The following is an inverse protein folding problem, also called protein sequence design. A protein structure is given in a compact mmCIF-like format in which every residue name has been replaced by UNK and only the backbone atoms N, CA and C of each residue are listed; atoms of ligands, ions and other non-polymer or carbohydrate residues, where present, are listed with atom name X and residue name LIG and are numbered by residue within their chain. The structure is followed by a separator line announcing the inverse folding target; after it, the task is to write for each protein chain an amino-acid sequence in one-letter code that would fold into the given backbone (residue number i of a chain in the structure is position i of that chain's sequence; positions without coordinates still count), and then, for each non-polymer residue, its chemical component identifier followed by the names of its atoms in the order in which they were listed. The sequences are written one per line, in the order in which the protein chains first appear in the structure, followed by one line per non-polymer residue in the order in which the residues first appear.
data_IF_131367727182
#
_entry.id   IF_131367727182
#
_cell.length_a   1.000
_cell.length_b   1.000
_cell.length_c   1.000
_cell.angle_alpha   90.00
_cell.angle_beta   90.00
_cell.angle_gamma   90.00
#
_symmetry.space_group_name_H-M   'P 1'
#
loop_
_entity.id
_entity.type
_entity.pdbx_description
1 polymer ?
#
# COMPACT_ATOMS: atom_id res chain seq x y z
N UNK A 1 6.68 -5.27 11.59
CA UNK A 1 5.63 -4.06 12.05
C UNK A 1 5.83 -3.63 13.33
N UNK A 2 6.54 -4.40 14.85
CA UNK A 2 7.53 -3.96 16.03
C UNK A 2 8.52 -3.49 16.11
N UNK A 3 9.84 -3.13 14.90
CA UNK A 3 10.74 -2.79 14.66
C UNK A 3 9.82 -1.56 13.77
N UNK A 4 9.47 -1.40 12.63
CA UNK A 4 8.45 -0.20 12.80
C UNK A 4 8.03 0.70 13.49
N UNK A 5 7.61 0.78 14.32
CA UNK A 5 7.04 1.26 15.08
C UNK A 5 8.28 1.74 16.01
N UNK A 6 8.70 0.76 16.60
CA UNK A 6 9.94 1.56 17.19
C UNK A 6 11.08 2.38 16.51
N UNK A 7 11.50 2.33 15.69
CA UNK A 7 12.08 3.11 14.43
C UNK A 7 11.60 3.81 14.18
N UNK A 8 10.48 4.57 14.00
CA UNK A 8 9.40 5.77 13.51
C UNK A 8 9.80 6.67 14.69
N UNK A 9 8.91 6.29 15.56
CA UNK A 9 8.86 6.97 17.45
C UNK A 9 10.53 7.02 17.57
N UNK A 10 11.42 6.60 17.29
CA UNK A 10 12.93 6.94 17.83
C UNK A 10 13.36 8.32 17.14
N UNK A 11 13.56 7.80 15.56
CA UNK A 11 13.27 8.39 14.70
C UNK A 11 12.65 10.52 14.31
N UNK A 12 11.43 10.06 14.81
CA UNK A 12 10.45 11.35 15.68
C UNK A 12 10.90 11.95 16.51
N UNK A 13 11.17 11.01 17.53
CA UNK A 13 10.76 12.04 19.01
C UNK A 13 12.77 12.12 19.14
N UNK A 14 13.53 11.80 18.89
CA UNK A 14 14.90 11.10 19.27
C UNK A 14 14.97 10.41 20.95
N UNK A 15 14.36 9.81 21.41
CA UNK A 15 13.77 9.30 22.72
C UNK A 15 14.53 8.12 22.90
N UNK A 16 15.54 7.95 23.99
CA UNK A 16 16.27 7.12 24.21
C UNK A 16 15.46 5.78 24.52
N UNK A 17 14.34 5.70 25.23
CA UNK A 17 13.31 4.25 25.20
C UNK A 17 13.03 3.97 23.78
N UNK A 18 12.72 4.46 22.72
CA UNK A 18 12.22 3.88 21.55
C UNK A 18 13.51 3.24 20.64
N UNK A 19 14.76 3.59 21.19
CA UNK A 19 16.17 3.40 20.66
C UNK A 19 16.32 1.81 21.10
N UNK A 20 16.20 1.94 22.82
CA UNK A 20 16.60 1.22 23.12
C UNK A 20 15.75 -0.23 22.78
N UNK A 21 14.10 -0.27 22.83
CA UNK A 21 13.37 -0.85 22.51
C UNK A 21 13.47 -1.14 20.73
N UNK A 22 14.04 -0.97 20.04
CA UNK A 22 14.50 -1.28 19.00
C UNK A 22 16.11 -2.04 18.97
N UNK A 23 16.75 -1.60 19.78
CA UNK A 23 17.89 -2.52 19.80
C UNK A 23 17.37 -3.99 20.58
N UNK A 24 16.54 -4.14 21.45
CA UNK A 24 16.04 -5.45 21.79
C UNK A 24 15.32 -5.90 21.31
N UNK A 25 14.71 -5.71 20.33
CA UNK A 25 13.80 -5.98 19.13
C UNK A 25 15.20 -6.72 18.31
N UNK A 26 16.28 -6.34 17.82
CA UNK A 26 17.01 -6.53 17.52
C UNK A 26 17.71 -8.11 18.13
N UNK A 27 18.46 -7.98 19.40
CA UNK A 27 19.32 -9.00 20.06
C UNK A 27 17.74 -10.46 20.28
N UNK A 28 16.30 -10.02 20.30
CA UNK A 28 15.52 -10.96 20.10
C UNK A 28 15.54 -11.54 18.76
N UNK A 29 16.40 -11.24 17.80
CA UNK A 29 16.37 -11.84 16.25
C UNK A 29 15.26 -11.47 15.74
N UNK A 30 14.70 -10.27 16.02
CA UNK A 30 13.17 -9.82 14.83
C UNK A 30 13.78 -9.53 13.34
N UNK A 31 14.98 -9.44 13.15
CA UNK A 31 15.29 -9.26 11.66
C UNK A 31 15.64 -10.45 10.65
N UNK A 32 15.82 -11.74 11.73
CA UNK A 32 16.04 -12.61 10.90
C UNK A 32 14.55 -13.51 10.66
N UNK A 33 14.20 -12.95 11.42
CA UNK A 33 12.31 -13.53 10.59
C UNK A 33 11.78 -12.46 9.84
N UNK A 34 12.28 -11.07 9.65
CA UNK A 34 11.99 -10.24 8.71
C UNK A 34 12.04 -11.02 7.07
N UNK A 35 13.05 -11.97 7.04
CA UNK A 35 13.17 -12.16 5.84
C UNK A 35 12.68 -13.32 5.55
N UNK A 36 11.79 -13.67 6.19
CA UNK A 36 10.73 -14.92 6.21
C UNK A 36 9.57 -14.11 5.26
N UNK A 37 9.38 -12.95 5.60
CA UNK A 37 7.95 -12.53 5.28
C UNK A 37 8.52 -12.72 3.55
N UNK A 38 7.88 -12.70 2.56
CA UNK A 38 6.15 -13.32 2.68
C UNK A 38 5.97 -14.84 2.62
N UNK A 39 5.09 -15.06 3.51
CA UNK A 39 4.67 -16.95 4.00
C UNK A 39 3.77 -17.08 2.37
N UNK A 40 4.57 -18.45 1.40
CA UNK A 40 3.75 -18.51 0.37
C UNK A 40 3.64 -20.15 0.67
N UNK A 41 3.58 -20.53 1.63
CA UNK A 41 3.39 -22.28 1.99
C UNK A 41 2.90 -22.87 3.18
N UNK A 42 2.18 -23.03 4.47
CA UNK A 42 1.05 -23.76 3.44
C UNK A 42 0.13 -22.50 2.77
N UNK A 43 -0.62 -23.25 1.43
CA UNK A 43 -1.82 -22.08 1.10
C UNK A 43 -2.79 -21.58 1.69
N UNK A 44 -3.18 -22.12 3.26
CA UNK A 44 -3.86 -21.55 3.91
C UNK A 44 -3.28 -20.40 5.06
N UNK A 45 -1.88 -20.62 4.36
CA UNK A 45 -1.50 -19.30 5.44
C UNK A 45 -1.04 -18.13 4.72
N UNK A 46 -1.05 -18.19 3.50
CA UNK A 46 -0.83 -16.97 2.87
C UNK A 46 -2.09 -15.82 3.24
N UNK A 47 -1.56 -15.25 3.73
CA UNK A 47 -2.51 -14.23 4.28
C UNK A 47 -1.66 -12.79 3.48
N UNK A 48 -3.51 -12.37 2.59
CA UNK A 48 -3.09 -11.02 1.24
C UNK A 48 -3.07 -9.67 1.99
N UNK A 49 -3.92 -9.68 3.37
CA UNK A 49 -4.36 -8.14 4.10
C UNK A 49 -2.90 -7.96 4.41
N UNK A 50 -2.05 -8.68 5.14
CA UNK A 50 -0.76 -8.51 5.55
C UNK A 50 0.70 -7.75 4.56
N UNK A 51 0.29 -8.30 3.36
CA UNK A 51 1.03 -7.40 2.25
C UNK A 51 1.16 -6.06 2.59
N UNK A 52 0.44 -5.20 2.38
CA UNK A 52 -0.33 -3.61 2.99
C UNK A 52 0.60 -3.79 3.97
N UNK A 53 0.90 -3.97 5.06
CA UNK A 53 1.25 -3.55 6.43
C UNK A 53 2.77 -4.17 6.40
N UNK A 54 2.89 -4.97 5.26
CA UNK A 54 4.98 -5.16 5.02
C UNK A 54 5.22 -4.34 4.43
N UNK A 55 4.65 -3.69 2.97
CA UNK A 55 5.42 -2.60 2.25
C UNK A 55 5.59 -1.03 3.24
N UNK A 56 4.54 -0.88 4.18
CA UNK A 56 4.55 0.01 5.14
C UNK A 56 5.67 0.27 6.07
N UNK A 57 5.89 -1.43 6.69
CA UNK A 57 7.16 -1.35 7.41
C UNK A 57 8.11 -1.49 6.93
N UNK A 58 8.36 -1.90 5.32
CA UNK A 58 9.74 -2.07 4.68
C UNK A 58 10.27 -0.28 4.35
N UNK A 59 9.06 0.88 3.57
CA UNK A 59 9.61 1.50 3.55
C UNK A 59 9.76 2.70 4.33
N UNK A 60 9.57 2.34 5.81
CA UNK A 60 9.95 3.13 6.80
C UNK A 60 11.06 2.66 7.36
N UNK A 61 11.27 0.99 7.77
CA UNK A 61 12.89 0.58 8.41
C UNK A 61 14.01 0.82 6.99
N UNK A 62 13.78 0.63 5.94
CA UNK A 62 14.27 0.59 4.46
C UNK A 62 15.35 2.79 5.00
N UNK A 63 14.10 3.52 4.99
CA UNK A 63 14.57 5.36 5.08
C UNK A 63 14.93 5.26 5.98
N UNK A 64 14.85 4.95 6.92
CA UNK A 64 15.91 5.32 8.28
C UNK A 64 16.58 4.65 8.67
N UNK A 65 17.01 2.99 8.43
CA UNK A 65 18.26 2.74 9.01
C UNK A 65 19.32 2.71 8.57
N UNK A 66 20.25 2.92 9.30
CA UNK A 66 21.78 3.55 8.95
C UNK A 66 22.42 2.29 8.88
N UNK A 67 22.41 1.03 9.57
CA UNK A 67 23.25 0.40 9.78
C UNK A 67 22.96 -0.61 8.50
N UNK A 68 24.14 -0.79 7.80
CA UNK A 68 23.95 -1.10 6.08
C UNK A 68 24.03 -2.41 6.51
N UNK A 69 23.93 -3.58 7.15
CA UNK A 69 23.80 -5.01 7.42
C UNK A 69 22.64 -5.23 7.48
N UNK A 70 21.85 -4.59 8.49
CA UNK A 70 20.06 -4.68 8.73
C UNK A 70 19.19 -3.98 7.71
N UNK A 71 20.27 -3.10 6.47
CA UNK A 71 19.47 -2.75 5.35
C UNK A 71 19.48 -3.75 4.08
N UNK A 72 20.76 -4.17 4.19
CA UNK A 72 20.95 -5.64 3.33
C UNK A 72 19.73 -6.44 3.66
N UNK A 73 19.61 -6.71 4.83
CA UNK A 73 18.41 -7.95 5.67
C UNK A 73 17.24 -7.55 5.25
N UNK A 74 16.64 -6.50 5.24
CA UNK A 74 15.13 -5.59 4.82
C UNK A 74 15.31 -5.46 3.33
N UNK A 75 16.21 -5.68 2.42
CA UNK A 75 16.50 -5.22 1.09
C UNK A 75 15.62 -6.74 0.66
N UNK A 76 16.94 -8.22 0.93
CA UNK A 76 16.32 -9.29 1.10
C UNK A 76 14.94 -9.80 1.15
N UNK A 77 14.61 -8.86 1.76
CA UNK A 77 13.35 -9.50 2.76
C UNK A 77 12.23 -8.79 1.68
N UNK A 78 12.21 -7.63 1.21
CA UNK A 78 11.39 -6.63 0.60
C UNK A 78 11.40 -7.61 -1.03
N UNK A 79 12.66 -8.02 -1.53
CA UNK A 79 13.30 -8.74 -2.70
C UNK A 79 12.29 -9.92 -2.92
N UNK A 80 12.02 -10.88 -2.42
CA UNK A 80 11.83 -12.12 -1.88
C UNK A 80 10.17 -11.96 -1.97
N UNK A 81 9.60 -10.49 -1.26
CA UNK A 81 8.34 -10.59 -1.02
C UNK A 81 7.47 -9.92 -2.29
N UNK A 82 8.34 -8.99 -3.13
CA UNK A 82 8.35 -8.44 -3.94
C UNK A 82 8.17 -9.46 -5.34
N UNK A 83 9.04 -10.26 -5.04
CA UNK A 83 8.65 -12.06 -6.55
C UNK A 83 7.72 -12.10 -6.64
N UNK A 84 6.94 -12.49 -5.12
CA UNK A 84 5.21 -12.93 -4.67
C UNK A 84 4.30 -12.01 -5.62
N UNK A 85 4.37 -10.59 -5.40
CA UNK A 85 3.71 -9.58 -5.56
C UNK A 85 3.86 -8.78 -6.35
N UNK A 86 4.23 -8.67 -7.59
CA UNK A 86 4.71 -8.49 -8.86
C UNK A 86 3.22 -8.72 -9.57
N UNK A 87 3.18 -10.16 -9.72
CA UNK A 87 2.07 -10.77 -11.14
C UNK A 87 0.78 -9.82 -10.46
N UNK A 88 0.97 -9.38 -9.08
CA UNK A 88 -0.66 -8.49 -9.27
C UNK A 88 -0.54 -7.34 -9.74
N UNK A 89 0.76 -6.67 -9.91
CA UNK A 89 0.90 -5.64 -10.80
C UNK A 89 0.24 -4.16 -10.41
N UNK A 90 -0.17 -4.62 -8.68
CA UNK A 90 -0.76 -3.41 -7.94
C UNK A 90 0.14 -2.38 -7.87
N UNK A 91 0.18 -0.95 -8.24
CA UNK A 91 0.94 0.61 -8.20
C UNK A 91 1.90 0.35 -6.83
N UNK A 92 0.93 0.26 -5.62
CA UNK A 92 1.46 0.42 -4.49
C UNK A 92 3.02 -0.22 -4.33
N UNK A 93 2.68 -1.79 -4.81
CA UNK A 93 3.68 -2.54 -4.41
C UNK A 93 5.32 -2.06 -5.10
N UNK A 94 4.68 -2.14 -6.40
CA UNK A 94 5.81 -1.97 -7.77
C UNK A 94 6.00 -0.28 -7.63
N UNK A 95 5.58 0.90 -7.42
CA UNK A 95 6.11 1.92 -6.90
C UNK A 95 7.06 1.71 -5.74
N UNK A 96 6.45 1.39 -4.50
CA UNK A 96 7.16 1.23 -3.39
C UNK A 96 8.56 0.35 -3.37
N UNK A 97 8.62 -0.46 -4.43
CA UNK A 97 9.75 -1.62 -4.70
C UNK A 97 10.67 -0.45 -5.39
N UNK A 98 10.00 -0.01 -6.29
CA UNK A 98 11.32 0.71 -7.12
C UNK A 98 11.49 1.73 -6.37
N UNK A 99 10.99 2.69 -5.30
CA UNK A 99 11.61 3.89 -4.99
C UNK A 99 11.96 3.57 -3.62
N UNK A 100 12.21 1.65 -2.98
CA UNK A 100 13.30 1.66 -2.11
C UNK A 100 14.67 0.90 -2.62
N UNK A 101 14.48 0.34 -3.55
CA UNK A 101 15.82 -0.64 -4.47
C UNK A 101 16.14 0.34 -5.37
N UNK A 102 15.89 1.42 -6.28
CA UNK A 102 16.21 1.46 -7.30
C UNK A 102 15.80 0.79 -8.49
N UNK A 103 15.91 -0.32 -7.93
CA UNK A 103 15.40 -1.00 -9.41
C UNK A 103 14.11 -0.58 -10.23
N UNK A 104 14.30 -1.52 -11.61
CA UNK A 104 12.97 -1.39 -12.15
C UNK A 104 11.79 -2.75 -11.49
N UNK A 105 10.29 -1.79 -11.05
CA UNK A 105 9.78 -2.67 -10.55
C UNK A 105 8.56 -2.80 -11.32
N UNK A 106 8.72 -3.33 -12.60
CA UNK A 106 8.10 -3.60 -14.00
C UNK A 106 6.31 -2.49 -13.57
N UNK A 107 7.54 -0.54 -13.62
CA UNK A 107 6.62 0.46 -13.85
C UNK A 107 6.11 0.26 -14.89
N UNK A 108 5.84 0.07 -16.05
CA UNK A 108 5.08 -0.11 -17.16
C UNK A 108 3.57 -1.03 -16.90
N UNK A 109 3.74 -1.86 -16.32
CA UNK A 109 2.10 -2.59 -15.65
C UNK A 109 2.01 -1.97 -14.79
N UNK A 110 2.82 -1.71 -13.35
CA UNK A 110 2.35 -0.45 -12.58
C UNK A 110 1.61 0.61 -13.03
N UNK A 111 2.03 1.35 -13.75
CA UNK A 111 1.48 2.51 -14.35
C UNK A 111 -0.25 2.29 -15.16
N UNK A 112 -0.63 0.77 -15.77
CA UNK A 112 -1.48 0.25 -16.18
C UNK A 112 -2.33 0.48 -15.25
N UNK A 113 -2.18 -0.38 -14.32
CA UNK A 113 -2.44 -0.69 -13.18
C UNK A 113 -3.53 0.65 -12.82
N UNK A 114 -2.82 1.38 -12.32
CA UNK A 114 -3.26 2.96 -11.80
C UNK A 114 -4.08 3.66 -13.05
N UNK A 115 -3.89 3.43 -13.78
CA UNK A 115 -4.68 4.25 -15.25
C UNK A 115 -6.02 3.47 -15.36
N UNK A 116 -6.09 2.27 -14.96
CA UNK A 116 -7.14 1.18 -14.65
C UNK A 116 -8.49 1.47 -13.60
N UNK A 117 -7.46 2.35 -12.67
CA UNK A 117 -8.48 2.78 -11.42
C UNK A 117 -9.87 3.33 -11.74
N UNK A 118 -10.96 2.57 -11.20
CA UNK A 118 -12.41 2.99 -11.36
C UNK A 118 -12.55 4.28 -10.42
N UNK A 119 -12.44 5.44 -10.93
CA UNK A 119 -12.93 6.59 -10.32
C UNK A 119 -14.03 7.16 -9.60
N UNK A 120 -15.41 6.18 -9.78
CA UNK A 120 -16.45 6.27 -8.73
C UNK A 120 -16.33 5.48 -7.62
N UNK A 121 -15.51 5.10 -7.26
CA UNK A 121 -15.46 4.28 -5.91
C UNK A 121 -16.52 3.22 -5.73
N UNK A 122 -17.28 2.54 -6.88
CA UNK A 122 -18.50 1.93 -6.26
C UNK A 122 -18.12 0.41 -6.44
N UNK A 123 -18.23 -0.42 -5.61
CA UNK A 123 -17.68 -1.57 -5.40
C UNK A 123 -18.99 -2.76 -6.17
N UNK A 124 -18.72 -3.10 -7.96
CA UNK A 124 -19.57 -3.59 -8.43
C UNK A 124 -18.82 -5.63 -8.69
N UNK A 125 -19.96 -5.91 -8.66
CA UNK A 125 -19.52 -7.27 -8.80
C UNK A 125 -19.29 -7.85 -10.31
N UNK A 126 -17.64 -9.01 -10.38
CA UNK A 126 -17.72 -9.05 -11.02
C UNK A 126 -17.08 -10.67 -11.08
N UNK A 127 -17.27 -11.59 -12.29
CA UNK A 127 -17.27 -12.68 -12.09
C UNK A 127 -16.36 -13.01 -13.78
N UNK A 128 -14.96 -13.57 -13.15
CA UNK A 128 -13.66 -13.86 -14.30
C UNK A 128 -13.80 -15.07 -14.61
N UNK A 129 -13.71 -16.43 -12.92
CA UNK A 129 -13.91 -17.34 -13.30
C UNK A 129 -14.01 -18.23 -14.33
N UNK A 130 -14.66 -17.88 -15.31
CA UNK A 130 -15.47 -18.91 -16.48
C UNK A 130 -14.36 -18.57 -17.58
N UNK A 131 -13.59 -17.47 -17.38
CA UNK A 131 -12.46 -17.54 -18.73
C UNK A 131 -11.25 -18.41 -18.92
N UNK A 132 -10.63 -18.57 -19.86
CA UNK A 132 -10.24 -19.78 -20.41
C UNK A 132 -8.53 -19.07 -20.46
N UNK A 133 -8.46 -18.01 -20.58
CA UNK A 133 -7.27 -17.61 -20.78
C UNK A 133 -6.51 -16.81 -19.21
N UNK A 134 -6.94 -17.25 -18.37
CA UNK A 134 -6.08 -16.91 -17.10
C UNK A 134 -5.04 -17.65 -16.72
N UNK A 135 -4.16 -18.59 -17.35
CA UNK A 135 -2.87 -18.74 -17.16
C UNK A 135 -1.80 -18.05 -16.97
N UNK A 136 -1.19 -18.09 -15.86
CA UNK A 136 0.29 -17.34 -15.02
C UNK A 136 1.11 -16.94 -16.28
N UNK A 137 1.58 -15.42 -16.40
CA UNK A 137 2.17 -15.16 -17.53
C UNK A 137 3.37 -15.65 -17.34
N UNK A 138 4.34 -15.90 -18.46
CA UNK A 138 5.39 -16.02 -18.22
C UNK A 138 6.48 -15.58 -17.40
N UNK A 139 7.29 -15.97 -16.44
CA UNK A 139 8.10 -15.63 -15.58
C UNK A 139 7.38 -15.36 -13.98
N UNK A 140 5.98 -15.72 -14.33
CA UNK A 140 5.65 -15.59 -12.65
C UNK A 140 4.69 -16.74 -12.23
N UNK A 141 4.71 -16.87 -11.00
CA UNK A 141 4.37 -18.17 -10.22
C UNK A 141 3.50 -17.67 -9.19
N UNK A 142 2.07 -18.02 -9.52
CA UNK A 142 0.68 -18.19 -8.55
C UNK A 142 0.90 -18.49 -6.88
N UNK A 143 1.42 -17.99 -6.27
CA UNK A 143 1.04 -18.44 -5.03
C UNK A 143 -0.13 -18.13 -4.29
N UNK A 144 -0.36 -17.25 -4.72
CA UNK A 144 -1.94 -16.70 -3.96
C UNK A 144 -3.30 -17.51 -4.90
N UNK A 145 -4.00 -17.57 -4.51
CA UNK A 145 -5.67 -18.25 -4.63
C UNK A 145 -6.12 -17.38 -6.45
N UNK A 146 -5.22 -17.38 -7.18
CA UNK A 146 -5.46 -17.08 -8.66
C UNK A 146 -4.11 -16.75 -9.32
N UNK A 147 -3.93 -17.44 -10.55
CA UNK A 147 -3.46 -17.83 -11.85
C UNK A 147 -2.46 -16.66 -12.30
N UNK A 148 -3.45 -15.85 -12.27
CA UNK A 148 -2.56 -13.80 -13.00
C UNK A 148 -3.56 -12.77 -12.28
N UNK A 149 -3.07 -11.69 -12.14
CA UNK A 149 -3.47 -10.51 -11.78
C UNK A 149 -4.47 -9.69 -12.66
N UNK A 150 -5.59 -9.54 -12.03
CA UNK A 150 -6.63 -8.74 -12.86
C UNK A 150 -6.68 -7.36 -12.94
N UNK A 151 -6.29 -6.53 -13.77
CA UNK A 151 -6.69 -5.35 -13.92
C UNK A 151 -7.60 -4.82 -13.14
N UNK A 152 -7.88 -3.57 -12.14
CA UNK A 152 -8.83 -2.77 -11.66
C UNK A 152 -10.07 -2.72 -12.73
N UNK A 153 -9.59 -2.69 -13.94
CA UNK A 153 -11.03 -2.96 -15.35
C UNK A 153 -11.78 -3.74 -15.19
N UNK A 154 -11.15 -4.92 -15.14
CA UNK A 154 -12.07 -6.37 -15.09
C UNK A 154 -12.40 -6.85 -13.55
N UNK A 155 -12.19 -5.71 -12.86
CA UNK A 155 -13.05 -5.76 -10.86
C UNK A 155 -13.39 -5.21 -10.50
N UNK A 156 -13.39 -4.45 -9.26
CA UNK A 156 -13.99 -3.47 -8.67
C UNK A 156 -13.28 -2.75 -7.85
N UNK A 157 -13.44 -1.40 -7.22
CA UNK A 157 -12.36 -0.89 -6.73
C UNK A 157 -12.36 -1.54 -5.47
N UNK A 158 -10.81 -1.90 -4.97
CA UNK A 158 -10.54 -2.72 -3.80
C UNK A 158 -9.91 -2.06 -2.43
N UNK A 159 -10.04 -2.12 -1.19
CA UNK A 159 -9.45 -1.75 -0.28
C UNK A 159 -8.54 -2.14 0.33
N UNK A 160 -7.28 -2.06 1.20
CA UNK A 160 -6.66 -2.94 1.95
C UNK A 160 -5.60 -3.03 1.11
N UNK A 161 -5.13 -4.40 0.65
CA UNK A 161 -4.19 -5.20 0.17
C UNK A 161 -4.30 -4.49 -1.26
N UNK A 162 -5.71 -5.02 -1.66
CA UNK A 162 -6.18 -4.72 -3.17
C UNK A 162 -5.64 -6.39 -3.74
N UNK A 163 -5.60 -7.44 -3.26
CA UNK A 163 -5.16 -8.33 -4.01
C UNK A 163 -6.10 -8.69 -5.64
N UNK A 164 -5.03 -8.45 -6.12
CA UNK A 164 -5.67 -8.57 -7.88
C UNK A 164 -6.19 -10.33 -7.98
N UNK A 165 -5.73 -11.16 -7.46
CA UNK A 165 -6.03 -12.86 -7.81
C UNK A 165 -7.42 -13.17 -7.65
N UNK A 166 -7.77 -12.74 -6.99
CA UNK A 166 -9.51 -13.18 -7.38
C UNK A 166 -10.18 -12.84 -8.22
N UNK A 167 -10.73 -14.20 -9.02
CA UNK A 167 -11.47 -13.92 -9.80
C UNK A 167 -12.90 -13.41 -10.34
N UNK A 168 -12.93 -13.67 -8.88
CA UNK A 168 -14.78 -13.47 -8.72
C UNK A 168 -15.18 -12.81 -7.37
N UNK A 169 -15.78 -11.47 -7.32
CA UNK A 169 -16.26 -10.87 -5.83
C UNK A 169 -16.89 -9.82 -6.24
N UNK A 170 -16.74 -8.21 -5.70
CA UNK A 170 -17.47 -7.32 -5.50
C UNK A 170 -18.81 -7.06 -4.41
N UNK A 171 -19.47 -6.37 -4.59
CA UNK A 171 -20.96 -5.75 -3.76
C UNK A 171 -22.12 -5.54 -4.01
N UNK A 172 -21.81 -5.89 -5.26
CA UNK A 172 -23.48 -5.88 -6.46
C UNK A 172 -23.39 -3.98 -6.50
N UNK A 173 -22.66 -3.32 -6.56
CA UNK A 173 -22.78 -1.81 -6.42
C UNK A 173 -23.03 -1.25 -4.65
N UNK A 174 -23.27 -2.04 -3.70
CA UNK A 174 -24.26 -1.33 -2.57
C UNK A 174 -23.23 -1.48 -1.69
N UNK A 175 -22.05 -0.62 -2.13
CA UNK A 175 -20.85 -0.44 -1.44
C UNK A 175 -20.00 0.95 -2.11
N UNK A 176 -19.44 1.43 -1.63
CA UNK A 176 -18.25 2.65 -1.87
C UNK A 176 -17.12 2.70 -1.11
N UNK A 177 -15.91 2.51 -1.77
CA UNK A 177 -14.82 2.32 -1.20
C UNK A 177 -14.22 3.45 -1.37
N UNK A 178 -13.61 4.10 -0.43
CA UNK A 178 -12.55 5.16 -0.15
C UNK A 178 -11.31 4.70 -1.22
N UNK A 179 -11.40 5.79 -1.71
CA UNK A 179 -10.30 6.36 -2.94
C UNK A 179 -9.02 6.30 -2.70
N UNK A 180 -8.51 6.13 -1.31
CA UNK A 180 -7.53 5.77 -0.62
C UNK A 180 -6.16 5.51 -1.52
N UNK A 181 -6.52 4.11 -1.75
CA UNK A 181 -5.51 3.30 -3.17
C UNK A 181 -4.88 4.23 -3.87
N UNK A 182 -5.71 4.56 -4.50
CA UNK A 182 -5.72 5.89 -5.90
C UNK A 182 -4.88 6.97 -5.34
N UNK A 183 -5.03 7.51 -4.37
CA UNK A 183 -4.22 8.68 -4.30
C UNK A 183 -3.31 8.76 -3.04
N UNK A 184 -2.88 7.15 -2.59
CA UNK A 184 -1.87 6.70 -2.20
C UNK A 184 -0.58 6.50 -3.18
N UNK A 185 -1.00 5.87 -4.12
CA UNK A 185 -0.50 5.09 -5.28
C UNK A 185 -0.07 6.43 -6.20
N UNK A 186 -0.70 6.96 -6.76
CA UNK A 186 -0.65 8.70 -7.27
C UNK A 186 0.49 9.05 -6.73
N UNK A 187 0.44 9.66 -5.47
CA UNK A 187 1.02 10.60 -4.44
C UNK A 187 2.96 9.71 -4.47
N UNK A 188 2.44 8.49 -4.23
CA UNK A 188 3.80 7.58 -4.11
C UNK A 188 4.31 7.63 -5.30
N UNK A 189 3.78 7.44 -6.10
CA UNK A 189 4.50 7.80 -8.02
C UNK A 189 5.20 8.80 -7.55
N UNK A 190 4.32 10.66 -8.04
CA UNK A 190 4.54 11.68 -8.12
C UNK A 190 6.19 11.73 -6.96
N UNK A 191 5.85 11.49 -5.54
CA UNK A 191 6.99 11.74 -4.67
C UNK A 191 8.32 11.38 -5.55
N UNK A 192 8.08 10.45 -6.17
CA UNK A 192 9.47 9.31 -6.06
C UNK A 192 10.07 9.77 -7.78
N UNK A 193 9.25 10.82 -8.03
CA UNK A 193 9.69 10.62 -9.78
C UNK A 193 9.51 9.69 -10.78
N UNK A 194 8.44 8.69 -10.18
CA UNK A 194 7.71 7.72 -11.20
C UNK A 194 6.80 8.32 -12.18
N UNK A 195 6.14 9.20 -11.51
CA UNK A 195 4.73 10.13 -12.63
C UNK A 195 5.16 11.17 -12.32
N UNK A 196 5.20 12.00 -13.97
CA UNK A 196 5.71 12.90 -13.80
C UNK A 196 4.69 14.20 -13.84
N UNK A 197 4.99 15.33 -13.64
CA UNK A 197 3.84 16.65 -13.29
C UNK A 197 3.05 16.27 -15.08
N UNK A 198 2.34 17.18 -15.50
CA UNK A 198 1.45 17.40 -16.20
C UNK A 198 2.37 17.84 -17.19
N UNK A 199 2.32 17.48 -18.68
CA UNK A 199 3.14 18.44 -19.66
C UNK A 199 2.83 19.91 -19.91
N UNK A 200 0.81 19.95 -19.95
CA UNK A 200 0.19 21.36 -19.91
C UNK A 200 0.48 21.88 -18.55
N UNK A 201 0.20 23.30 -18.92
CA UNK A 201 0.13 24.25 -18.05
C UNK A 201 -0.85 25.07 -17.98
N UNK A 202 -2.01 24.51 -19.06
CA UNK A 202 -3.54 24.68 -18.70
C UNK A 202 -4.49 24.85 -17.61
N UNK A 203 -4.91 25.34 -17.05
CA UNK A 203 -5.20 25.24 -15.59
C UNK A 203 -6.49 24.18 -15.41
N UNK A 204 -7.51 25.04 -17.29
CA UNK A 204 -8.52 24.13 -16.89
C UNK A 204 -8.07 22.12 -17.39
N UNK A 205 -6.78 21.85 -17.52
CA UNK A 205 -6.53 20.86 -17.57
C UNK A 205 -5.92 20.09 -16.25
N UNK A 206 -5.25 20.74 -15.59
CA UNK A 206 -4.56 20.54 -14.09
C UNK A 206 -4.96 20.87 -13.20
N UNK A 207 -6.77 21.93 -12.69
CA UNK A 207 -6.77 21.91 -11.98
C UNK A 207 -8.58 21.72 -11.82
N UNK A 208 -8.79 21.37 -11.23
CA UNK A 208 -10.74 21.43 -10.76
C UNK A 208 -11.18 22.85 -10.62
N UNK A 209 -11.87 23.56 -10.96
CA UNK A 209 -12.82 24.63 -10.83
C UNK A 209 -13.46 24.10 -9.01
N UNK A 210 -12.58 25.10 -8.07
CA UNK A 210 -13.99 25.29 -7.19
C UNK A 210 -15.26 25.23 -7.19
N UNK A 211 -15.89 24.62 -7.88
CA UNK A 211 -17.40 23.95 -7.97
C UNK A 211 -17.79 25.16 -6.48
N UNK A 212 -18.20 25.80 -6.06
CA UNK A 212 -18.99 26.44 -4.73
C UNK A 212 -20.48 25.52 -4.73
N UNK A 213 -20.23 24.10 -4.07
CA UNK A 213 -21.14 23.37 -3.73
C UNK A 213 -21.58 23.87 -2.51
N UNK A 214 -21.94 24.96 -1.96
CA UNK A 214 -22.15 25.72 -0.91
C UNK A 214 -23.54 24.73 -0.55
N UNK A 215 -23.77 24.14 0.41
CA UNK A 215 -24.57 23.26 1.32
C UNK A 215 -24.85 22.06 0.58
N UNK A 216 -24.20 21.30 0.33
CA UNK A 216 -23.74 19.72 0.36
C UNK A 216 -23.42 18.81 1.18
N UNK A 217 -22.81 19.83 2.60
CA UNK A 217 -22.11 19.15 3.15
C UNK A 217 -23.39 18.99 4.44
N UNK A 218 -23.22 18.34 5.64
CA UNK A 218 -23.81 18.45 7.07
C UNK A 218 -23.33 20.07 7.02
N UNK A 219 -24.64 20.66 7.95
CA UNK A 219 -24.01 21.80 8.45
C UNK A 219 -23.14 22.21 9.26
N UNK A 220 -22.13 23.25 9.68
CA UNK A 220 -21.93 23.65 10.30
C UNK A 220 -21.95 22.94 11.93
N UNK A 221 -21.37 22.44 12.77
CA UNK A 221 -21.78 21.40 14.26
C UNK A 221 -22.27 23.49 14.90
N UNK A 222 -23.53 22.81 15.38
CA UNK A 222 -23.87 23.86 16.30
C UNK A 222 -24.13 23.26 18.05
N UNK A 223 -23.51 22.55 18.01
CA UNK A 223 -23.28 21.85 19.23
C UNK A 223 -22.65 22.73 20.42
N UNK A 224 -22.26 21.86 21.80
CA UNK A 224 -22.05 22.70 23.00
C UNK A 224 -20.29 22.61 22.54
N UNK A 225 -19.24 23.91 22.69
CA UNK A 225 -18.23 23.76 22.70
C UNK A 225 -17.23 22.27 22.62
N UNK A 226 -16.34 21.98 21.82
CA UNK A 226 -15.30 20.80 22.43
C UNK A 226 -15.19 21.17 23.93
N UNK A 227 -15.16 20.38 24.82
CA UNK A 227 -14.44 20.64 26.17
C UNK A 227 -12.89 20.64 26.05
N UNK A 228 -12.36 21.55 26.74
CA UNK A 228 -11.11 22.03 26.80
C UNK A 228 -10.25 20.28 26.81
N UNK A 229 -8.95 20.95 26.46
CA UNK A 229 -8.06 19.32 26.12
C UNK A 229 -7.42 18.98 27.51
N UNK A 230 -8.35 19.33 28.72
CA UNK A 230 -7.84 19.36 30.12
C UNK A 230 -8.35 17.54 30.07
N UNK A 231 -8.22 17.22 29.55
CA UNK A 231 -9.08 15.16 30.16
C UNK A 231 -7.79 14.53 29.69
N UNK A 232 -6.91 14.71 30.18
CA UNK A 232 -5.63 14.26 29.98
C UNK A 232 -5.08 14.26 30.95
N UNK A 233 -5.32 13.42 32.23
CA UNK A 233 -5.04 13.41 33.50
C UNK A 233 -3.41 13.20 33.25
N UNK A 234 -2.72 14.79 33.72
CA UNK A 234 -1.17 14.85 33.72
C UNK A 234 -0.68 14.03 35.04
N UNK A 235 -1.22 13.32 35.37
CA UNK A 235 -0.79 12.94 36.97
C UNK A 235 -0.72 11.14 36.82
N UNK A 236 0.20 10.59 36.51
CA UNK A 236 0.29 9.17 36.49
C UNK A 236 1.54 8.57 35.84
#
# INVERSE_FOLDING_TARGET
EAQTYAKTAWALTGDEIFKNGFQKLLDWGYQDYTVRQKITFPPEDIAPWDDNLAFWCYYTLIRYTDDPNLRSIYLRSLERTFEVMRMQHVSWYNFAYSAMTGNDGELDKAMDHLRSWTLDCTVDSYHNSHRADLAPEPGYVPYGGGTRGMSPRETSVKGGSRNALPYDGGDRGRKVAPPTGFIRDYWMGRFHGIVEPPATNEENLISVPAEENEGLGAPPYQGPERPDEALLPSDG
#
